data_IF_184684500315
#
_entry.id   IF_184684500315
#
_cell.length_a   1.000
_cell.length_b   1.000
_cell.length_c   1.000
_cell.angle_alpha   90.00
_cell.angle_beta   90.00
_cell.angle_gamma   90.00
#
_symmetry.space_group_name_H-M   'P 1'
#
loop_
_entity.id
_entity.type
_entity.pdbx_description
1 polymer ?
#
# COMPACT_ATOMS: atom_id res chain seq x y z
N UNK A 1 -3.17 -8.44 1.82
CA UNK A 1 -2.94 -8.18 -0.24
C UNK A 1 -3.16 -6.52 -0.24
N UNK A 2 -2.24 -5.84 -1.63
CA UNK A 2 -2.02 -4.32 -1.85
C UNK A 2 -3.37 -3.79 -1.93
N UNK A 3 -4.27 -4.91 -2.69
CA UNK A 3 -5.76 -3.88 -3.15
C UNK A 3 -6.36 -3.18 -2.19
N UNK A 4 -6.64 -3.92 -1.14
CA UNK A 4 -7.20 -3.86 0.68
C UNK A 4 -6.23 -2.25 1.07
N UNK A 5 -5.20 -2.37 0.77
CA UNK A 5 -4.70 -1.05 1.47
C UNK A 5 -4.22 0.10 0.29
N UNK A 6 -4.97 -0.21 -0.94
CA UNK A 6 -4.59 1.11 -1.75
C UNK A 6 -5.44 2.18 -1.15
N UNK A 7 -6.85 2.12 -1.09
CA UNK A 7 -7.83 3.39 -0.83
C UNK A 7 -7.19 3.62 0.71
N UNK A 8 -6.63 2.98 1.40
CA UNK A 8 -6.18 3.61 2.82
C UNK A 8 -4.81 4.09 2.72
N UNK A 9 -4.15 4.20 2.02
CA UNK A 9 -3.08 5.39 1.54
C UNK A 9 -3.16 6.73 1.34
N UNK A 10 -5.10 6.37 0.68
CA UNK A 10 -5.42 8.33 0.93
C UNK A 10 -5.88 8.66 1.88
N UNK A 11 -6.50 7.96 3.04
CA UNK A 11 -6.86 7.74 4.30
C UNK A 11 -5.46 8.60 5.02
N UNK A 12 -4.59 8.04 5.01
CA UNK A 12 -3.29 7.91 5.73
C UNK A 12 -2.53 9.24 5.55
N UNK A 13 -2.77 10.14 4.77
CA UNK A 13 -2.24 11.30 4.49
C UNK A 13 -2.63 12.40 5.85
N UNK A 14 -1.53 12.94 6.73
CA UNK A 14 -1.72 13.75 7.44
C UNK A 14 -2.00 12.54 8.85
N UNK A 15 -1.89 11.26 9.02
CA UNK A 15 -2.42 10.78 9.92
C UNK A 15 -0.83 10.73 11.19
N UNK A 16 -0.98 10.55 11.97
CA UNK A 16 0.45 10.56 12.75
C UNK A 16 0.87 9.31 12.49
N UNK A 17 0.19 8.28 12.59
CA UNK A 17 0.98 6.84 12.58
C UNK A 17 -0.39 5.78 11.86
N UNK A 18 0.44 4.89 10.85
CA UNK A 18 -0.37 4.30 9.75
C UNK A 18 0.70 3.06 10.16
N UNK A 19 -0.07 2.27 9.97
CA UNK A 19 0.25 0.73 9.50
C UNK A 19 -0.25 0.18 8.55
N UNK A 20 0.15 -0.07 7.42
CA UNK A 20 -0.37 -0.60 5.88
C UNK A 20 1.05 -1.28 4.91
N UNK A 21 1.48 -1.82 6.18
CA UNK A 21 2.14 -3.18 6.11
C UNK A 21 2.08 -4.54 5.61
N UNK A 22 0.76 -4.86 5.62
CA UNK A 22 0.60 -6.50 5.63
C UNK A 22 0.77 -6.98 4.51
N UNK A 23 1.01 -6.19 3.64
CA UNK A 23 1.06 -7.06 1.65
C UNK A 23 2.67 -7.39 2.05
N UNK A 24 3.31 -6.72 2.65
CA UNK A 24 5.25 -7.40 3.19
C UNK A 24 4.94 -8.43 3.67
N UNK A 25 4.06 -8.79 4.69
CA UNK A 25 3.88 -10.15 5.31
C UNK A 25 2.86 -11.33 4.60
N UNK A 26 3.06 -11.63 3.03
CA UNK A 26 2.17 -12.31 2.05
C UNK A 26 3.69 -13.00 1.47
N UNK A 27 3.70 -13.82 1.38
CA UNK A 27 4.47 -14.81 0.16
C UNK A 27 4.57 -14.56 -0.85
N UNK A 28 3.49 -14.05 -1.94
CA UNK A 28 3.07 -13.74 -3.01
C UNK A 28 1.70 -12.71 -2.56
N UNK A 29 2.08 -11.48 -3.42
CA UNK A 29 1.38 -10.15 -3.42
C UNK A 29 0.70 -10.40 -4.88
N UNK A 30 -0.16 -9.23 -5.73
CA UNK A 30 -0.62 -9.52 -7.24
C UNK A 30 0.58 -9.09 -7.92
N UNK A 31 0.62 -8.95 -9.52
CA UNK A 31 1.13 -8.29 -10.65
C UNK A 31 2.26 -7.00 -10.14
N UNK A 32 1.19 -6.27 -9.73
CA UNK A 32 0.92 -4.64 -10.00
C UNK A 32 0.85 -4.65 -8.39
N UNK A 33 1.83 -4.72 -7.38
CA UNK A 33 1.24 -4.20 -5.75
C UNK A 33 1.97 -2.70 -5.14
N UNK A 34 1.32 -2.23 -4.06
CA UNK A 34 1.69 -1.16 -3.78
C UNK A 34 3.29 -1.41 -3.06
N UNK A 35 4.13 0.00 -3.68
CA UNK A 35 5.47 -0.01 -3.94
C UNK A 35 5.67 0.66 -2.51
N UNK A 36 6.81 -0.19 -1.53
CA UNK A 36 7.29 -0.07 -0.30
C UNK A 36 8.62 0.52 -0.48
N UNK A 37 9.23 1.45 0.34
CA UNK A 37 10.94 1.72 -0.02
C UNK A 37 11.03 2.33 1.40
N UNK A 38 12.13 2.41 1.88
CA UNK A 38 12.69 3.08 2.52
C UNK A 38 11.86 4.35 3.33
N UNK A 39 11.24 4.72 2.66
CA UNK A 39 10.13 6.37 2.56
C UNK A 39 8.81 5.66 3.14
N UNK A 40 8.59 4.54 2.76
CA UNK A 40 7.21 3.96 3.82
C UNK A 40 6.58 3.27 2.04
N UNK A 41 5.07 3.36 2.50
CA UNK A 41 4.19 3.16 1.62
C UNK A 41 3.97 4.33 0.47
N UNK A 42 3.79 3.61 -0.74
CA UNK A 42 3.60 4.97 -2.13
C UNK A 42 1.87 4.64 -2.28
N UNK A 43 1.42 5.78 -3.20
CA UNK A 43 -0.08 5.69 -3.74
C UNK A 43 0.20 4.80 -4.76
N UNK A 44 -1.24 3.94 -4.72
CA UNK A 44 -1.34 3.04 -5.65
C UNK A 44 -1.20 3.53 -7.23
N UNK A 45 -0.62 2.69 -8.28
CA UNK A 45 -0.62 3.36 -9.96
C UNK A 45 -2.15 2.38 -10.51
N UNK A 46 -3.11 2.85 -11.65
CA UNK A 46 -4.38 2.53 -11.82
C UNK A 46 -4.40 1.09 -11.94
N UNK A 47 -3.22 0.38 -12.38
CA UNK A 47 -3.49 -0.90 -12.45
C UNK A 47 -3.33 -1.77 -11.42
N UNK A 48 -2.88 -1.17 -9.96
CA UNK A 48 -3.89 -1.57 -9.08
C UNK A 48 -4.89 -0.96 -8.28
N UNK A 49 -5.38 0.15 -8.53
CA UNK A 49 -6.27 0.66 -7.78
C UNK A 49 -6.25 2.53 -8.18
N UNK A 50 -7.61 2.93 -8.63
CA UNK A 50 -7.71 4.11 -9.39
C UNK A 50 -7.00 4.46 -10.26
#
# INVERSE_FOLDING_TARGET
>A
SSLAMAPAVLLAQGAEIVDLDGPLLLAADRDHPLKYDARGVHPPTPELWG
#
